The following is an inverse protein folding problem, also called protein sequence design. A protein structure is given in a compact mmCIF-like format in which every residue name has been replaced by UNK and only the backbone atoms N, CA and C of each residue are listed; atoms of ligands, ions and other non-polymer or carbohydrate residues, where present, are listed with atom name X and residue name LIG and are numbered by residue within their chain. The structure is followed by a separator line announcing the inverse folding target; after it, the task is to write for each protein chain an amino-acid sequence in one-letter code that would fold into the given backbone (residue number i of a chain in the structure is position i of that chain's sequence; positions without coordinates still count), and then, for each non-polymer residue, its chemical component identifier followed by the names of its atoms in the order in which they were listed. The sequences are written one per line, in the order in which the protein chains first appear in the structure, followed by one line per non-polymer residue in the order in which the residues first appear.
data_IF_174118880198
#
_entry.id   IF_174118880198
#
_cell.length_a   1.000
_cell.length_b   1.000
_cell.length_c   1.000
_cell.angle_alpha   90.00
_cell.angle_beta   90.00
_cell.angle_gamma   90.00
#
_symmetry.space_group_name_H-M   'P 1'
#
loop_
_entity.id
_entity.type
_entity.pdbx_description
1 polymer ?
#
# COMPACT_ATOMS: atom_id res chain seq x y z
N UNK A 1 -5.31 6.95 -10.54
CA UNK A 1 -5.39 4.98 -11.79
C UNK A 1 -4.46 4.54 -10.73
N UNK A 2 -3.33 4.67 -10.57
CA UNK A 2 -1.85 4.45 -9.82
C UNK A 2 -2.38 3.48 -8.40
N UNK A 3 -3.11 4.50 -7.47
CA UNK A 3 -3.56 4.17 -6.40
C UNK A 3 -4.35 2.78 -6.07
N UNK A 4 -5.39 2.38 -7.16
CA UNK A 4 -6.11 0.98 -7.34
C UNK A 4 -4.81 -0.31 -7.91
N UNK A 5 -3.59 0.15 -8.38
CA UNK A 5 -2.80 -1.56 -8.89
C UNK A 5 -2.02 -1.43 -7.84
N UNK A 6 -1.92 -0.25 -6.63
CA UNK A 6 -0.77 -0.60 -5.46
C UNK A 6 -2.27 -1.38 -4.96
N UNK A 7 -3.02 -1.07 -4.19
CA UNK A 7 -3.91 -1.73 -3.32
C UNK A 7 -4.59 -2.80 -3.90
N UNK A 8 -5.01 -3.14 -4.87
CA UNK A 8 -5.06 -4.51 -5.36
C UNK A 8 -4.20 -5.65 -5.51
N UNK A 9 -3.37 -4.99 -5.88
CA UNK A 9 -1.64 -5.90 -6.17
C UNK A 9 -1.12 -6.62 -4.95
N UNK A 10 -1.40 -5.54 -3.94
CA UNK A 10 -1.07 -5.44 -2.80
C UNK A 10 -2.08 -6.18 -2.24
N UNK A 11 -3.36 -6.92 -2.16
CA UNK A 11 -4.27 -7.34 -1.54
C UNK A 11 -4.12 -8.98 -2.23
N UNK A 12 -3.66 -8.96 -3.68
CA UNK A 12 -3.52 -10.00 -4.62
C UNK A 12 -1.91 -10.81 -3.37
N UNK A 13 -1.35 -9.76 -3.59
CA UNK A 13 0.03 -10.71 -3.21
C UNK A 13 -0.53 -11.65 -1.85
N UNK A 14 -1.23 -10.78 -0.90
CA UNK A 14 -1.67 -10.97 0.57
C UNK A 14 -2.50 -12.34 0.77
N UNK A 15 -3.52 -12.33 -0.25
CA UNK A 15 -4.48 -13.29 -0.52
C UNK A 15 -3.86 -14.71 -1.30
N UNK A 16 -2.49 -14.24 -1.97
CA UNK A 16 -1.91 -15.82 -2.34
C UNK A 16 -1.41 -16.68 -1.58
N UNK A 17 -0.97 -16.18 -0.04
CA UNK A 17 -0.38 -17.01 0.94
C UNK A 17 -1.53 -17.55 1.77
N UNK A 18 -2.65 -17.44 1.87
CA UNK A 18 -3.63 -17.95 3.10
C UNK A 18 -4.57 -18.64 2.31
N UNK A 19 -5.43 -19.79 3.17
CA UNK A 19 -6.05 -20.86 2.64
C UNK A 19 -7.61 -19.76 2.19
N UNK A 20 -8.52 -20.13 1.85
CA UNK A 20 -10.30 -19.73 1.34
C UNK A 20 -10.59 -19.62 2.20
N UNK A 21 -10.62 -20.29 3.90
CA UNK A 21 -11.20 -19.75 5.13
C UNK A 21 -10.67 -18.69 5.77
N UNK A 22 -9.40 -18.45 5.40
CA UNK A 22 -8.31 -17.16 6.48
C UNK A 22 -8.65 -15.53 5.47
N UNK A 23 -8.63 -16.26 3.99
CA UNK A 23 -8.87 -14.75 3.27
C UNK A 23 -10.27 -14.02 3.68
N UNK A 24 -11.05 -14.33 3.99
CA UNK A 24 -12.65 -13.18 4.37
C UNK A 24 -12.04 -12.50 5.63
N UNK A 25 -11.21 -13.28 6.65
CA UNK A 25 -10.39 -12.39 7.34
C UNK A 25 -9.64 -11.34 7.70
N UNK A 26 -8.43 -12.06 6.60
CA UNK A 26 -7.17 -11.14 5.97
C UNK A 26 -7.93 -9.80 4.89
N UNK A 27 -9.39 -9.65 4.65
CA UNK A 27 -9.51 -8.90 3.66
C UNK A 27 -10.07 -7.84 4.67
N UNK A 28 -11.06 -8.72 5.58
CA UNK A 28 -11.79 -7.56 6.91
C UNK A 28 -10.69 -6.44 7.47
N UNK A 29 -9.33 -7.07 7.74
CA UNK A 29 -8.59 -6.87 8.67
C UNK A 29 -7.62 -5.48 7.02
N UNK A 30 -7.53 -5.85 6.28
CA UNK A 30 -6.98 -4.98 5.32
C UNK A 30 -8.37 -3.71 4.90
N UNK A 31 -9.66 -4.03 4.90
CA UNK A 31 -10.30 -2.75 4.63
C UNK A 31 -10.20 -1.74 5.94
N UNK A 32 -10.07 -2.36 7.08
CA UNK A 32 -10.10 -1.71 8.76
C UNK A 32 -8.98 -1.46 8.64
N UNK A 33 -8.08 -1.63 8.09
CA UNK A 33 -6.55 -1.13 8.24
C UNK A 33 -6.79 0.29 7.83
N UNK A 34 -7.16 0.09 6.28
CA UNK A 34 -7.21 1.45 5.20
C UNK A 34 -8.46 2.13 6.21
N UNK A 35 -9.67 1.92 6.57
CA UNK A 35 -10.14 2.60 7.02
C UNK A 35 -10.08 3.77 8.33
N UNK A 36 -8.90 2.86 9.45
CA UNK A 36 -8.17 3.66 10.35
C UNK A 36 -7.46 4.57 9.98
N UNK A 37 -6.38 4.46 8.67
CA UNK A 37 -5.44 5.02 8.32
C UNK A 37 -5.77 6.33 7.37
N UNK A 38 -7.12 6.07 6.56
CA UNK A 38 -8.13 7.02 6.49
C UNK A 38 -8.92 7.90 6.92
N UNK A 39 -9.20 7.80 8.31
CA UNK A 39 -9.42 8.69 9.16
C UNK A 39 -8.34 9.53 9.86
N UNK A 40 -7.24 8.70 10.26
CA UNK A 40 -5.88 9.26 10.79
C UNK A 40 -5.75 10.32 9.64
N UNK A 41 -5.25 10.29 8.68
CA UNK A 41 -4.94 11.20 7.41
C UNK A 41 -5.89 11.84 7.10
N UNK A 42 -7.23 11.93 7.48
CA UNK A 42 -8.49 13.06 7.18
C UNK A 42 -8.44 14.09 8.51
N UNK A 43 -8.03 13.28 9.40
CA UNK A 43 -8.53 14.07 10.89
C UNK A 43 -6.99 15.33 10.74
N UNK A 44 -5.79 14.54 9.97
CA UNK A 44 -4.39 15.25 10.28
C UNK A 44 -4.10 16.10 9.08
N UNK A 45 -4.82 15.50 7.99
CA UNK A 45 -5.12 16.62 6.82
C UNK A 45 -5.39 18.10 6.65
N UNK A 46 -5.94 18.65 7.64
CA UNK A 46 -5.67 19.87 7.52
C UNK A 46 -4.46 20.79 8.08
N UNK A 47 -4.32 20.09 9.37
CA UNK A 47 -2.81 20.37 10.08
C UNK A 47 -1.88 19.84 9.16
N UNK A 48 -1.63 18.94 8.33
CA UNK A 48 -0.29 18.60 7.97
C UNK A 48 -0.37 19.57 6.50
N UNK A 49 -1.55 19.87 5.84
CA UNK A 49 -1.49 20.89 4.57
C UNK A 49 -1.06 22.41 5.21
N UNK A 50 -1.30 22.63 6.15
CA UNK A 50 -0.63 23.99 6.93
C UNK A 50 0.41 24.16 7.17
N UNK A 51 0.85 23.22 7.99
CA UNK A 51 2.14 23.07 8.24
C UNK A 51 4.00 23.00 6.86
N UNK A 52 2.81 21.81 6.04
CA UNK A 52 3.60 21.08 5.06
C UNK A 52 3.97 22.28 4.00
N UNK A 53 2.42 22.38 3.61
CA UNK A 53 2.03 22.65 2.05
C UNK A 53 1.89 21.64 1.13
N UNK A 54 1.12 21.59 -0.08
CA UNK A 54 0.83 20.51 -0.75
C UNK A 54 1.81 20.64 -1.30
N UNK A 55 3.46 20.98 -2.23
CA UNK A 55 4.61 20.56 -2.45
C UNK A 55 5.56 19.65 -1.74
N UNK A 56 5.58 20.27 -0.33
CA UNK A 56 6.51 18.98 0.51
C UNK A 56 5.40 18.20 0.78
N UNK A 57 4.06 17.67 0.85
CA UNK A 57 3.47 16.18 1.11
C UNK A 57 3.65 15.52 -0.13
N UNK A 58 4.03 16.23 -1.38
CA UNK A 58 3.91 15.63 -2.50
C UNK A 58 5.65 14.69 -2.35
N UNK A 59 6.83 15.54 -2.45
CA UNK A 59 7.64 15.50 -2.50
C UNK A 59 7.72 14.43 -1.36
N UNK A 60 7.44 13.86 0.27
CA UNK A 60 7.44 13.26 0.84
C UNK A 60 6.91 11.98 0.48
N UNK A 61 6.28 11.57 -0.10
CA UNK A 61 5.96 10.79 -1.38
C UNK A 61 6.77 9.88 -2.19
N UNK A 62 7.26 10.44 -2.65
CA UNK A 62 8.02 9.83 -3.68
C UNK A 62 9.15 8.95 -3.39
N UNK A 63 9.80 9.31 -2.28
CA UNK A 63 10.83 8.14 -1.71
C UNK A 63 10.05 6.68 -0.82
N UNK A 64 8.69 7.10 -0.68
CA UNK A 64 8.40 6.13 0.07
C UNK A 64 7.86 5.15 -1.65
N UNK A 65 7.29 5.69 -2.57
CA UNK A 65 6.95 5.37 -3.87
C UNK A 65 8.25 4.91 -4.60
N UNK A 66 9.58 4.75 -4.53
CA UNK A 66 10.67 4.43 -4.69
C UNK A 66 10.79 3.12 -3.92
N UNK A 67 10.68 3.25 -2.66
CA UNK A 67 11.26 1.96 -1.68
C UNK A 67 10.33 1.00 -2.07
N UNK A 68 8.72 1.23 -2.79
CA UNK A 68 8.24 0.35 -3.13
C UNK A 68 8.01 -0.33 -4.03
N UNK A 69 8.19 0.18 -5.69
CA UNK A 69 9.07 0.14 -6.89
C UNK A 69 10.10 -0.97 -6.54
N UNK A 70 11.09 -0.41 -5.53
CA UNK A 70 12.18 -1.20 -5.43
C UNK A 70 12.34 -2.21 -4.93
N UNK A 71 11.13 -2.40 -3.95
CA UNK A 71 10.78 -3.94 -3.31
C UNK A 71 9.86 -4.80 -3.85
N UNK A 72 9.21 -4.24 -5.08
CA UNK A 72 8.04 -5.21 -5.95
C UNK A 72 9.06 -5.32 -7.27
N UNK A 73 10.57 -4.79 -7.52
CA UNK A 73 11.02 -5.45 -8.80
C UNK A 73 11.84 -6.36 -7.97
N UNK A 74 12.51 -6.14 -6.63
CA UNK A 74 13.21 -7.20 -6.22
C UNK A 74 12.35 -8.55 -6.37
N UNK A 75 11.14 -8.34 -5.71
CA UNK A 75 10.14 -9.34 -5.17
C UNK A 75 9.87 -10.57 -6.72
N UNK A 76 9.79 -9.66 -7.54
CA UNK A 76 9.61 -10.19 -9.32
C UNK A 76 10.72 -10.82 -9.67
N UNK A 77 11.86 -10.15 -9.51
CA UNK A 77 13.11 -10.90 -9.86
C UNK A 77 13.37 -12.34 -9.04
N UNK A 78 12.50 -12.35 -7.88
CA UNK A 78 13.03 -13.65 -6.75
C UNK A 78 12.08 -14.86 -7.69
N UNK A 79 10.85 -14.08 -7.95
CA UNK A 79 9.78 -14.97 -8.55
C UNK A 79 9.85 -15.17 -9.63
N UNK A 80 10.67 -14.88 -10.94
CA UNK A 80 11.16 -15.48 -11.96
C UNK A 80 12.31 -16.56 -11.76
N UNK A 81 13.01 -16.40 -10.85
CA UNK A 81 14.22 -17.07 -10.43
C UNK A 81 13.81 -18.54 -9.94
N UNK A 82 11.96 -18.79 -9.58
CA UNK A 82 11.80 -19.83 -8.82
C UNK A 82 10.89 -20.98 -9.73
N UNK A 83 10.64 -20.49 -10.97
CA UNK A 83 9.96 -20.93 -12.20
C UNK A 83 11.43 -21.19 -13.49
N UNK A 84 12.48 -21.12 -13.12
CA UNK A 84 13.54 -21.34 -14.44
C UNK A 84 14.38 -22.54 -13.68
#
# INVERSE_FOLDING_TARGET
VGWNFLFIGSTSLLTGTYSVAEKAKAQAINDMTVFVVGLICSFSAGALLDLFGWKAMNMALIPWLVITAASLFWLSQKREKQLA
#
